data_IF_345652552264
#
_entry.id   IF_345652552264
#
_cell.length_a   1.000
_cell.length_b   1.000
_cell.length_c   1.000
_cell.angle_alpha   90.00
_cell.angle_beta   90.00
_cell.angle_gamma   90.00
#
_symmetry.space_group_name_H-M   'P 1'
#
loop_
_entity.id
_entity.type
_entity.pdbx_description
1 polymer ?
#
# COMPACT_ATOMS: atom_id res chain seq x y z
N UNK A 1 -28.54 4.13 -3.04
CA UNK A 1 -26.77 4.52 -3.68
C UNK A 1 -26.80 3.35 -3.60
N UNK A 2 -26.67 2.65 -4.44
CA UNK A 2 -25.42 1.03 -5.18
C UNK A 2 -24.28 1.56 -4.70
N UNK A 3 -23.71 0.87 -3.92
CA UNK A 3 -22.09 0.61 -3.32
C UNK A 3 -21.65 -0.32 -4.21
N UNK A 4 -20.45 0.35 -4.98
CA UNK A 4 -19.62 0.03 -6.25
C UNK A 4 -19.05 -0.53 -5.39
N UNK A 5 -18.59 -2.22 -5.95
CA UNK A 5 -17.90 -3.37 -5.11
C UNK A 5 -16.82 -3.49 -6.13
N UNK A 6 -15.57 -3.56 -5.46
CA UNK A 6 -14.08 -3.40 -5.94
C UNK A 6 -14.00 -5.09 -6.44
N UNK A 7 -13.17 -5.94 -7.29
CA UNK A 7 -12.56 -6.68 -7.55
C UNK A 7 -11.43 -7.12 -6.32
N UNK A 8 -11.95 -8.20 -5.43
CA UNK A 8 -11.04 -8.81 -4.44
C UNK A 8 -9.50 -8.97 -5.32
N UNK A 9 -9.34 -9.58 -6.47
CA UNK A 9 -8.33 -9.66 -7.20
C UNK A 9 -7.66 -8.22 -7.26
N UNK A 10 -8.37 -7.17 -8.12
CA UNK A 10 -8.00 -6.15 -7.96
C UNK A 10 -7.68 -4.91 -6.59
N UNK A 11 -8.14 -5.58 -5.96
CA UNK A 11 -8.08 -4.61 -4.74
C UNK A 11 -6.70 -5.43 -3.86
N UNK A 12 -6.23 -6.62 -4.21
CA UNK A 12 -5.29 -7.32 -3.85
C UNK A 12 -3.82 -6.63 -4.69
N UNK A 13 -3.71 -6.79 -5.37
CA UNK A 13 -2.95 -6.39 -7.04
C UNK A 13 -2.75 -5.08 -6.63
N UNK A 14 -3.32 -4.04 -6.16
CA UNK A 14 -3.01 -2.53 -6.28
C UNK A 14 -2.88 -2.48 -4.91
N UNK A 15 -3.29 -3.23 -3.73
CA UNK A 15 -2.35 -2.58 -2.43
C UNK A 15 -1.43 -3.73 -1.93
N UNK A 16 -0.74 -4.57 -3.50
CA UNK A 16 0.46 -5.01 -2.62
C UNK A 16 1.48 -3.98 -3.38
N UNK A 17 1.01 -3.64 -4.53
CA UNK A 17 1.83 -2.55 -5.45
C UNK A 17 1.79 -1.66 -4.56
N UNK A 18 1.12 -0.75 -3.72
CA UNK A 18 0.81 0.51 -3.19
C UNK A 18 2.03 0.02 -1.89
N UNK A 19 1.99 -1.07 -1.22
CA UNK A 19 2.55 -1.34 -0.28
C UNK A 19 4.45 -1.31 -0.34
N UNK A 20 4.80 -1.90 -1.64
CA UNK A 20 6.03 -1.55 -2.39
C UNK A 20 6.64 -0.93 -3.10
N UNK A 21 6.07 0.32 -3.44
CA UNK A 21 6.35 1.63 -3.93
C UNK A 21 6.11 2.44 -2.64
N UNK A 22 5.04 2.54 -1.87
CA UNK A 22 5.69 3.39 -0.54
C UNK A 22 6.48 2.94 0.58
N UNK A 23 7.04 1.57 0.13
CA UNK A 23 7.86 1.35 1.51
C UNK A 23 9.31 1.84 0.94
N UNK A 24 10.01 1.49 -0.22
CA UNK A 24 10.80 1.91 -1.43
C UNK A 24 10.86 3.46 -1.36
N UNK A 25 9.81 4.08 -1.14
CA UNK A 25 9.91 5.48 -1.29
C UNK A 25 10.01 6.17 0.00
N UNK A 26 9.96 5.73 0.99
CA UNK A 26 9.94 5.87 2.50
C UNK A 26 11.64 5.81 2.58
N UNK A 27 12.29 4.75 2.27
CA UNK A 27 13.85 4.68 2.20
C UNK A 27 14.42 5.85 1.44
N UNK A 28 13.95 6.11 0.01
CA UNK A 28 14.73 6.72 -0.90
C UNK A 28 14.33 8.17 -0.42
N UNK A 29 12.75 9.03 -0.33
CA UNK A 29 13.04 10.18 0.73
C UNK A 29 13.30 10.19 1.62
N UNK A 30 14.33 9.26 2.46
CA UNK A 30 14.76 9.48 3.45
C UNK A 30 16.69 9.79 3.15
N UNK A 31 16.86 8.82 2.63
CA UNK A 31 18.40 8.60 1.44
C UNK A 31 18.64 9.70 0.71
N UNK A 32 17.55 10.18 0.19
CA UNK A 32 17.65 11.53 -0.79
C UNK A 32 16.58 12.47 -0.85
N UNK A 33 16.82 13.40 0.34
CA UNK A 33 15.63 14.11 1.29
C UNK A 33 15.94 15.42 0.43
N UNK A 34 16.38 15.54 -0.70
CA UNK A 34 16.74 16.68 -1.58
C UNK A 34 16.06 16.77 -3.34
N UNK A 35 15.01 17.76 -3.56
CA UNK A 35 14.32 17.70 -4.99
C UNK A 35 15.06 17.08 -5.75
N UNK A 36 16.50 16.30 -5.69
CA UNK A 36 17.20 15.36 -6.48
C UNK A 36 16.63 14.21 -6.96
N UNK A 37 15.84 14.07 -7.95
CA UNK A 37 14.60 13.71 -8.47
C UNK A 37 15.80 12.53 -9.19
N UNK A 38 16.99 13.29 -9.64
CA UNK A 38 17.66 11.42 -10.69
C UNK A 38 18.43 11.16 -9.30
N UNK A 39 18.46 11.59 -8.93
CA UNK A 39 19.60 10.16 -7.69
C UNK A 39 18.26 9.16 -6.95
N UNK A 40 17.26 10.52 -6.77
CA UNK A 40 15.72 9.37 -6.07
C UNK A 40 15.26 7.77 -7.19
N UNK A 41 15.07 8.51 -7.91
CA UNK A 41 14.46 7.45 -9.21
C UNK A 41 16.28 6.95 -10.12
N UNK A 42 17.33 7.16 -9.78
CA UNK A 42 18.23 6.65 -9.94
C UNK A 42 17.94 4.68 -10.26
N UNK A 43 17.97 4.08 -11.29
CA UNK A 43 17.64 2.37 -10.93
C UNK A 43 19.01 2.21 -9.98
N UNK A 44 20.13 2.25 -10.28
CA UNK A 44 21.18 1.91 -9.66
C UNK A 44 20.83 1.68 -8.06
N UNK A 45 20.56 3.42 -7.53
CA UNK A 45 20.10 3.46 -6.05
C UNK A 45 18.86 3.06 -5.52
N UNK A 46 17.84 3.14 -6.41
CA UNK A 46 16.79 2.05 -5.62
C UNK A 46 17.38 0.68 -5.95
N UNK A 47 17.81 -0.07 -6.41
CA UNK A 47 18.71 -1.62 -6.62
C UNK A 47 19.04 -1.52 -5.26
N UNK A 48 20.48 -0.69 -5.01
CA UNK A 48 20.78 -0.80 -3.61
C UNK A 48 20.03 -0.44 -2.55
N UNK A 49 19.50 0.47 -2.30
CA UNK A 49 18.17 0.15 -1.24
C UNK A 49 17.69 -0.91 -0.98
N UNK A 50 17.11 -1.95 -1.93
CA UNK A 50 16.51 -2.92 -1.92
C UNK A 50 17.45 -3.75 -1.11
N UNK A 51 18.62 -4.08 -2.39
CA UNK A 51 19.64 -5.27 -1.58
C UNK A 51 19.86 -4.94 -0.12
N UNK A 52 20.00 -3.99 0.76
CA UNK A 52 20.88 -3.24 1.66
C UNK A 52 19.48 -3.43 2.54
N UNK A 53 18.03 -3.16 2.15
CA UNK A 53 17.09 -4.03 3.50
C UNK A 53 15.92 -5.40 2.70
N UNK A 54 16.92 -6.45 1.81
CA UNK A 54 16.26 -7.29 1.17
C UNK A 54 15.52 -8.24 2.32
N UNK A 55 15.98 -8.34 3.43
CA UNK A 55 15.47 -9.69 4.35
C UNK A 55 14.59 -8.89 5.50
N UNK A 56 14.29 -7.68 5.93
CA UNK A 56 13.46 -6.79 6.10
C UNK A 56 11.77 -6.51 5.17
N UNK A 57 11.80 -6.91 3.89
CA UNK A 57 10.92 -6.39 3.08
C UNK A 57 9.91 -7.28 3.30
N UNK A 58 10.14 -8.82 3.63
CA UNK A 58 8.88 -9.52 4.15
C UNK A 58 8.71 -9.73 5.18
N UNK A 59 9.34 -9.51 6.28
CA UNK A 59 8.68 -8.92 7.82
C UNK A 59 7.77 -8.01 7.84
N UNK A 60 7.89 -6.88 7.02
CA UNK A 60 7.68 -5.85 6.79
C UNK A 60 5.92 -5.65 6.01
N UNK A 61 6.32 -6.41 4.94
CA UNK A 61 4.92 -7.02 3.91
C UNK A 61 3.80 -8.12 5.15
N UNK A 62 4.76 -8.79 5.72
CA UNK A 62 3.84 -9.63 6.98
C UNK A 62 2.97 -8.90 7.69
N UNK A 63 4.06 -7.97 8.70
CA UNK A 63 3.47 -7.05 9.35
C UNK A 63 1.85 -6.22 9.30
N UNK A 64 2.18 -5.27 8.00
CA UNK A 64 1.32 -4.31 7.14
C UNK A 64 -0.11 -5.70 6.75
N UNK A 65 0.36 -6.26 6.07
CA UNK A 65 -0.69 -6.87 4.85
C UNK A 65 -1.44 -8.01 5.63
N UNK A 66 -1.06 -8.68 6.49
CA UNK A 66 -1.59 -9.35 6.99
C UNK A 66 -3.26 -9.16 7.60
N UNK A 67 -2.99 -7.79 8.21
CA UNK A 67 -4.41 -7.33 8.72
C UNK A 67 -4.94 -6.96 7.59
N UNK A 68 -4.65 -5.91 6.70
CA UNK A 68 -5.28 -5.49 5.16
C UNK A 68 -5.86 -6.74 4.80
N UNK A 69 -5.26 -7.61 4.49
CA UNK A 69 -5.99 -9.24 3.67
C UNK A 69 -7.52 -9.31 4.89
N UNK A 70 -6.96 -9.66 6.14
CA UNK A 70 -7.88 -9.82 6.98
C UNK A 70 -9.61 -9.03 6.59
N UNK A 71 -9.09 -7.73 6.95
CA UNK A 71 -9.97 -6.65 6.78
C UNK A 71 -10.82 -6.98 5.14
N UNK A 72 -10.40 -7.01 4.22
CA UNK A 72 -10.41 -7.42 3.08
C UNK A 72 -11.32 -8.04 2.69
N UNK A 73 -11.42 -9.51 3.64
CA UNK A 73 -11.51 -10.55 2.37
C UNK A 73 -12.89 -11.51 3.65
N UNK A 74 -12.21 -10.61 4.76
CA UNK A 74 -13.70 -11.06 6.19
C UNK A 74 -14.13 -10.10 6.68
N UNK A 75 -16.22 -9.95 6.46
CA UNK A 75 -16.58 -9.34 6.78
C UNK A 75 -16.59 -8.96 8.25
N UNK A 76 -16.04 -10.15 9.04
CA UNK A 76 -16.06 -9.81 10.38
C UNK A 76 -15.03 -10.05 11.22
N UNK A 77 -14.05 -9.40 11.56
CA UNK A 77 -12.86 -9.62 12.13
C UNK A 77 -12.61 -10.38 13.07
N UNK A 78 -13.52 -10.71 14.43
CA UNK A 78 -14.01 -11.18 15.30
C UNK A 78 -14.54 -13.17 14.91
N UNK A 79 -14.93 -12.90 14.46
CA UNK A 79 -15.07 -14.68 13.60
C UNK A 79 -13.58 -14.79 12.53
N UNK A 80 -13.21 -14.04 12.13
CA UNK A 80 -11.83 -13.91 11.14
C UNK A 80 -10.86 -14.68 12.57
N UNK A 81 -10.52 -13.97 13.43
CA UNK A 81 -9.88 -14.32 15.00
C UNK A 81 -9.49 -15.59 15.55
N UNK A 82 -11.42 -15.50 15.73
CA UNK A 82 -11.44 -17.08 16.14
C UNK A 82 -11.39 -18.27 15.51
N UNK A 83 -11.47 -18.34 14.04
CA UNK A 83 -11.19 -19.49 12.76
C UNK A 83 -9.32 -19.49 12.81
N UNK A 84 -8.84 -18.47 12.70
CA UNK A 84 -7.25 -18.14 12.82
C UNK A 84 -7.11 -19.04 14.22
N UNK A 85 -7.51 -18.60 15.20
CA UNK A 85 -6.92 -19.34 16.28
C UNK A 85 -7.36 -20.74 16.50
N UNK A 86 -8.71 -21.74 16.19
CA UNK A 86 -8.98 -23.01 16.02
C UNK A 86 -7.96 -23.68 14.99
N UNK A 87 -7.24 -22.81 13.56
CA UNK A 87 -7.01 -23.14 12.71
C UNK A 87 -5.38 -23.48 12.80
N UNK A 88 -4.61 -22.91 14.06
CA UNK A 88 -3.39 -22.70 14.47
C UNK A 88 -3.19 -22.91 15.65
N UNK A 89 -4.50 -23.24 16.46
CA UNK A 89 -4.17 -24.01 17.98
C UNK A 89 -2.95 -25.06 18.50
N UNK A 90 -2.88 -26.02 17.58
CA UNK A 90 -1.61 -26.55 17.53
C UNK A 90 -0.78 -26.95 16.48
N UNK A 91 -0.79 -25.77 15.82
CA UNK A 91 0.74 -25.72 14.59
C UNK A 91 1.66 -24.40 15.19
N UNK A 92 2.78 -24.35 14.44
CA UNK A 92 3.40 -23.27 14.44
C UNK A 92 3.53 -22.98 12.82
N UNK A 93 2.82 -21.57 12.69
CA UNK A 93 2.75 -21.09 11.43
C UNK A 93 3.44 -20.10 10.68
N UNK A 94 4.32 -20.19 9.82
CA UNK A 94 4.81 -19.39 9.30
C UNK A 94 4.34 -18.27 8.57
N UNK A 95 4.98 -16.94 8.27
CA UNK A 95 4.53 -15.64 7.69
C UNK A 95 3.49 -16.49 6.52
N UNK A 96 3.83 -16.90 5.45
CA UNK A 96 3.47 -17.59 4.35
C UNK A 96 1.70 -18.40 4.49
N UNK A 97 2.21 -19.19 5.94
CA UNK A 97 0.51 -19.27 6.13
C UNK A 97 -0.56 -18.94 6.87
N UNK A 98 0.07 -17.74 7.71
CA UNK A 98 -0.85 -16.52 7.79
C UNK A 98 -1.60 -15.71 6.91
N UNK A 99 -0.78 -15.75 5.83
CA UNK A 99 -1.26 -14.76 4.65
C UNK A 99 -2.33 -15.48 3.69
N UNK A 100 -1.60 -16.87 3.69
CA UNK A 100 -2.89 -17.64 3.30
C UNK A 100 -4.05 -17.76 3.47
N UNK A 101 -4.36 -17.61 5.15
CA UNK A 101 -5.18 -17.40 5.71
C UNK A 101 -6.04 -16.33 5.81
N UNK A 102 -5.39 -15.18 5.42
CA UNK A 102 -6.19 -13.72 5.44
C UNK A 102 -6.56 -13.52 3.67
N UNK A 103 -5.71 -14.28 2.92
CA UNK A 103 -6.15 -14.26 1.82
C UNK A 103 -7.93 -15.32 1.45
N UNK A 104 -8.37 -15.79 2.61
CA UNK A 104 -9.57 -16.56 2.56
C UNK A 104 -9.50 -17.74 1.76
N UNK A 105 -8.62 -17.84 0.21
CA UNK A 105 -9.13 -18.98 -0.69
C UNK A 105 -7.66 -18.92 -1.61
N UNK A 106 -7.33 -20.13 -1.94
CA UNK A 106 -5.73 -20.50 -2.54
C UNK A 106 -5.45 -19.69 -3.78
N UNK A 107 -7.04 -19.41 -4.29
CA UNK A 107 -6.88 -18.74 -5.43
C UNK A 107 -6.23 -17.27 -5.53
N UNK A 108 -6.96 -16.42 -4.29
CA UNK A 108 -6.89 -15.47 -4.19
C UNK A 108 -5.20 -15.11 -3.45
N UNK A 109 -4.63 -15.69 -2.48
CA UNK A 109 -3.06 -16.39 -2.29
C UNK A 109 -2.43 -16.46 -3.10
N UNK A 110 -2.52 -17.42 -3.99
CA UNK A 110 -1.50 -17.34 -5.12
C UNK A 110 -2.00 -16.20 -6.13
N UNK A 111 -2.53 -15.11 -6.27
CA UNK A 111 -2.52 -14.07 -7.03
C UNK A 111 -1.77 -13.08 -6.31
N UNK A 112 -2.22 -12.84 -5.06
CA UNK A 112 -1.61 -12.09 -4.11
C UNK A 112 0.47 -12.45 -4.12
N UNK A 113 0.58 -13.74 -4.34
CA UNK A 113 2.06 -14.11 -4.15
C UNK A 113 2.80 -13.84 -5.60
N UNK A 114 2.07 -13.98 -6.61
CA UNK A 114 2.42 -13.40 -7.88
C UNK A 114 2.74 -12.11 -8.11
N UNK A 115 1.61 -11.08 -7.44
CA UNK A 115 2.15 -10.04 -7.12
C UNK A 115 3.27 -9.24 -6.74
N UNK A 116 3.31 -10.21 -5.27
CA UNK A 116 4.08 -10.01 -4.69
C UNK A 116 5.67 -10.13 -5.60
N UNK A 117 6.12 -11.22 -6.41
CA UNK A 117 7.10 -11.69 -6.61
C UNK A 117 7.20 -10.44 -8.27
N UNK A 118 6.40 -9.95 -8.91
CA UNK A 118 6.34 -9.12 -9.71
C UNK A 118 6.64 -7.98 -9.49
N UNK A 119 6.16 -6.98 -8.13
CA UNK A 119 6.69 -6.34 -7.53
C UNK A 119 7.90 -6.11 -6.91
N UNK A 120 8.97 -7.51 -6.67
CA UNK A 120 9.70 -7.17 -6.40
C UNK A 120 10.96 -7.64 -7.12
N UNK A 121 10.61 -7.77 -8.14
CA UNK A 121 11.50 -8.67 -9.47
C UNK A 121 11.91 -7.22 -9.77
N UNK A 122 10.82 -6.41 -10.07
CA UNK A 122 10.90 -4.61 -10.76
C UNK A 122 11.87 -4.16 -10.05
N UNK A 123 11.67 -3.90 -8.41
CA UNK A 123 12.81 -3.39 -7.34
C UNK A 123 13.87 -4.05 -7.42
N UNK A 124 14.43 -5.01 -7.88
CA UNK A 124 15.66 -5.82 -7.97
C UNK A 124 16.22 -5.13 -9.11
N UNK A 125 15.63 -4.75 -10.04
CA UNK A 125 16.34 -4.20 -11.32
C UNK A 125 16.09 -2.77 -11.39
N UNK A 126 16.16 -2.02 -9.90
CA UNK A 126 16.18 -0.68 -9.89
C UNK A 126 14.75 -0.34 -10.11
N UNK A 127 13.40 -0.89 -10.48
CA UNK A 127 12.48 0.25 -11.19
C UNK A 127 11.09 -0.33 -10.20
N UNK A 128 10.30 0.80 -10.59
CA UNK A 128 8.88 0.57 -9.40
C UNK A 128 8.08 0.02 -10.64
N UNK A 129 7.12 -0.84 -10.20
CA UNK A 129 6.19 -1.30 -11.19
C UNK A 129 5.14 -0.46 -11.89
N UNK A 130 5.50 -0.24 -13.13
CA UNK A 130 4.85 0.95 -13.94
C UNK A 130 3.78 0.64 -14.33
N UNK A 131 2.55 1.81 -14.31
CA UNK A 131 1.25 1.36 -14.27
C UNK A 131 0.56 0.90 -15.49
N UNK A 132 0.81 1.54 -16.83
CA UNK A 132 0.39 0.62 -17.93
C UNK A 132 1.21 -1.20 -18.21
N UNK A 133 2.26 -1.26 -17.32
CA UNK A 133 2.69 -2.51 -17.37
C UNK A 133 1.28 -3.53 -16.41
N UNK A 134 1.33 -3.03 -15.32
CA UNK A 134 0.84 -3.25 -13.95
C UNK A 134 -0.76 -3.75 -14.78
N UNK A 135 -1.42 -2.54 -15.25
CA UNK A 135 -3.12 -2.86 -15.38
C UNK A 135 -2.83 -3.80 -16.85
N UNK A 136 -2.09 -4.52 -17.54
CA UNK A 136 -2.07 -5.49 -18.23
C UNK A 136 -1.51 -6.44 -18.06
N UNK A 137 -1.14 -6.99 -16.97
CA UNK A 137 -0.28 -7.79 -15.95
C UNK A 137 -0.70 -8.42 -14.97
N UNK A 138 -1.56 -8.00 -14.10
CA UNK A 138 -1.68 -8.45 -12.57
C UNK A 138 -3.18 -9.11 -12.65
N UNK A 139 -3.17 -10.02 -11.94
CA UNK A 139 -3.50 -11.66 -11.91
C UNK A 139 -5.41 -11.46 -11.70
N UNK A 140 -6.08 -11.66 -12.58
CA UNK A 140 -7.32 -11.18 -12.83
C UNK A 140 -8.08 -12.38 -12.53
N UNK A 141 -9.31 -12.08 -11.51
CA UNK A 141 -9.98 -13.25 -11.21
C UNK A 141 -11.66 -13.21 -10.77
N UNK A 142 -12.40 -13.96 -10.73
CA UNK A 142 -13.85 -13.77 -10.87
C UNK A 142 -14.93 -12.56 -9.67
N UNK A 143 -15.22 -11.91 -10.40
CA UNK A 143 -16.21 -10.89 -9.61
C UNK A 143 -17.01 -11.18 -8.71
N UNK A 144 -16.79 -12.81 -8.03
CA UNK A 144 -18.00 -13.25 -7.03
C UNK A 144 -16.97 -12.72 -5.68
N UNK A 145 -15.79 -12.18 -5.86
CA UNK A 145 -15.12 -11.97 -4.34
C UNK A 145 -15.25 -10.62 -4.60
N UNK A 146 -16.14 -9.51 -3.97
CA UNK A 146 -16.05 -7.91 -3.94
C UNK A 146 -15.75 -7.54 -2.72
N UNK A 147 -15.11 -6.31 -2.56
CA UNK A 147 -14.81 -5.62 -1.27
C UNK A 147 -15.91 -4.26 -1.86
N UNK A 148 -15.96 -3.70 -0.52
CA UNK A 148 -17.17 -2.37 -0.30
C UNK A 148 -15.59 -1.09 -0.78
N UNK A 149 -15.80 -0.11 -1.50
CA UNK A 149 -14.91 0.82 -2.21
C UNK A 149 -14.38 1.52 -0.75
N UNK A 150 -15.55 2.16 -0.21
CA UNK A 150 -14.58 2.55 1.13
C UNK A 150 -13.80 2.14 1.95
N UNK A 151 -13.89 0.66 2.33
CA UNK A 151 -13.12 0.03 2.64
C UNK A 151 -11.58 0.14 2.60
N UNK A 152 -11.61 -0.40 0.96
CA UNK A 152 -10.90 -0.59 0.08
C UNK A 152 -10.04 0.65 0.36
N UNK A 153 -10.55 2.10 0.03
CA UNK A 153 -9.84 3.11 0.30
C UNK A 153 -9.05 3.13 1.56
N UNK A 154 -10.28 3.47 2.23
CA UNK A 154 -9.66 3.14 4.12
C UNK A 154 -8.33 2.09 4.66
N UNK A 155 -8.14 1.14 4.01
CA UNK A 155 -7.25 0.20 4.19
C UNK A 155 -5.98 0.48 2.82
N UNK A 156 -6.02 0.86 1.94
CA UNK A 156 -5.20 1.90 0.61
C UNK A 156 -4.14 2.61 1.69
N UNK A 157 -4.81 3.78 2.02
CA UNK A 157 -4.50 4.78 3.03
C UNK A 157 -3.23 4.19 4.04
N UNK A 158 -3.83 3.43 4.81
CA UNK A 158 -3.58 2.63 5.61
C UNK A 158 -2.24 2.25 5.42
N UNK A 159 -2.13 1.37 4.28
CA UNK A 159 -1.11 0.21 3.40
C UNK A 159 0.04 1.60 3.20
N UNK A 160 -0.58 2.54 2.68
CA UNK A 160 0.67 3.74 2.12
C UNK A 160 1.36 4.01 3.25
N UNK A 161 0.68 4.66 4.33
CA UNK A 161 1.24 5.28 5.46
C UNK A 161 2.17 4.44 6.24
N UNK A 162 1.53 3.52 6.52
CA UNK A 162 2.36 2.66 7.12
C UNK A 162 3.99 1.86 6.40
N UNK A 163 3.63 1.56 5.14
CA UNK A 163 4.65 0.75 4.72
C UNK A 163 5.60 1.73 3.97
N UNK A 164 5.48 3.32 3.87
CA UNK A 164 5.76 4.39 3.88
C UNK A 164 7.00 4.46 5.19
N UNK A 165 5.57 4.47 6.60
CA UNK A 165 6.87 5.23 7.68
C UNK A 165 8.18 3.81 8.05
N UNK A 166 7.72 2.73 7.81
CA UNK A 166 8.12 1.48 7.90
C UNK A 166 9.47 1.80 7.33
N UNK A 167 9.81 1.85 5.84
CA UNK A 167 10.60 2.02 5.30
C UNK A 167 11.51 3.44 5.71
N UNK A 168 10.84 4.45 5.68
CA UNK A 168 12.02 5.70 6.23
C UNK A 168 12.26 5.27 7.62
N UNK A 169 11.91 4.48 9.02
CA UNK A 169 12.54 4.04 9.85
C UNK A 169 13.91 2.83 9.28
N UNK A 170 13.64 2.41 8.46
CA UNK A 170 14.55 0.88 7.82
C UNK A 170 15.89 1.95 7.70
N UNK A 171 15.91 3.18 6.72
CA UNK A 171 16.42 3.96 6.37
C UNK A 171 17.85 4.45 6.87
N UNK A 172 17.49 4.02 8.53
CA UNK A 172 18.25 4.32 9.49
C UNK A 172 18.77 5.91 9.91
N UNK A 173 18.14 6.79 8.79
CA UNK A 173 18.23 8.00 9.11
C UNK A 173 17.61 8.44 10.23
N UNK A 174 17.89 9.92 11.00
CA UNK A 174 16.97 10.61 11.90
C UNK A 174 15.79 11.21 11.71
N UNK A 175 15.42 10.84 10.59
CA UNK A 175 14.22 11.82 9.99
C UNK A 175 12.80 10.98 10.53
N UNK A 176 12.36 11.62 10.85
CA UNK A 176 10.80 12.08 11.90
C UNK A 176 9.74 12.60 10.74
N UNK A 177 10.01 13.38 9.84
CA UNK A 177 8.60 13.69 8.94
C UNK A 177 8.93 13.36 7.71
N UNK A 178 7.31 13.22 7.01
CA UNK A 178 6.42 12.13 6.02
C UNK A 178 6.98 13.63 4.76
N UNK A 179 7.45 12.93 3.75
CA UNK A 179 7.78 13.72 2.30
C UNK A 179 6.31 13.94 1.88
N UNK A 180 5.77 15.24 2.25
CA UNK A 180 3.89 15.09 1.35
C UNK A 180 3.64 14.71 -0.06
N UNK A 181 4.78 15.36 -0.66
CA UNK A 181 4.61 15.70 -2.11
C UNK A 181 4.86 13.73 -2.96
N UNK A 182 5.37 13.08 -2.18
CA UNK A 182 5.26 11.51 -2.46
C UNK A 182 4.16 11.00 -1.88
N UNK A 183 4.16 11.08 -0.65
CA UNK A 183 2.61 10.22 0.03
C UNK A 183 1.21 10.89 -1.21
N UNK A 184 1.14 11.99 -0.95
CA UNK A 184 -0.24 12.43 -2.33
C UNK A 184 0.11 11.95 -4.00
N UNK A 185 1.48 11.88 -4.36
CA UNK A 185 1.56 10.94 -5.32
C UNK A 185 0.88 9.86 -5.37
N UNK A 186 1.33 8.87 -4.22
CA UNK A 186 1.22 7.53 -3.98
C UNK A 186 -0.20 7.43 -3.64
N UNK A 187 -0.93 8.27 -2.66
CA UNK A 187 -2.29 8.08 -2.49
C UNK A 187 -2.82 8.28 -3.74
N UNK A 188 -2.84 9.37 -4.28
CA UNK A 188 -3.22 9.75 -5.79
C UNK A 188 -3.45 8.46 -7.16
N UNK A 189 -2.27 7.87 -7.22
CA UNK A 189 -2.13 7.04 -7.95
C UNK A 189 -2.54 5.99 -7.90
N UNK A 190 -2.41 5.00 -6.75
CA UNK A 190 -2.76 3.66 -5.66
C UNK A 190 -4.30 4.02 -5.41
N UNK A 191 -5.29 5.02 -5.32
CA UNK A 191 -6.57 4.94 -5.01
C UNK A 191 -6.93 5.03 -6.77
N UNK A 192 -6.44 5.50 -7.60
CA UNK A 192 -7.03 5.51 -9.12
C UNK A 192 -6.89 4.41 -9.64
N UNK A 193 -5.94 3.51 -9.45
CA UNK A 193 -5.75 1.98 -9.58
C UNK A 193 -6.82 1.21 -9.18
N UNK A 194 -6.85 1.35 -7.58
CA UNK A 194 -7.84 0.70 -6.82
C UNK A 194 -9.21 0.46 -7.02
N UNK A 195 -9.64 2.03 -7.39
CA UNK A 195 -10.77 2.63 -8.07
C UNK A 195 -11.56 2.57 -9.18
N UNK A 196 -10.96 3.03 -9.99
CA UNK A 196 -10.90 3.33 -11.82
C UNK A 196 -10.43 2.03 -12.90
N UNK A 197 -9.18 0.92 -12.43
CA UNK A 197 -8.62 0.16 -12.42
C UNK A 197 -8.02 0.78 -13.57
N UNK A 198 -7.59 1.96 -14.04
CA UNK A 198 -6.75 2.56 -15.11
C UNK A 198 -5.75 3.54 -14.96
N UNK A 199 -5.06 4.10 -16.07
CA UNK A 199 -4.16 5.07 -15.76
C UNK A 199 -4.63 6.67 -15.64
N UNK A 200 -4.39 6.93 -14.63
CA UNK A 200 -4.93 8.51 -14.46
C UNK A 200 -4.20 9.67 -15.61
N UNK A 201 -5.53 10.45 -15.90
CA UNK A 201 -4.77 11.46 -16.84
C UNK A 201 -4.50 12.57 -16.26
N UNK A 202 -3.37 13.26 -15.53
CA UNK A 202 -3.13 14.22 -14.71
C UNK A 202 -3.19 15.38 -15.56
N UNK A 203 -3.12 15.91 -16.66
CA UNK A 203 -3.47 17.20 -17.53
C UNK A 203 -3.01 17.87 -16.69
N UNK A 204 -3.36 19.42 -16.63
CA UNK A 204 -3.44 20.65 -16.06
C UNK A 204 -4.10 20.62 -14.76
N UNK A 205 -4.88 19.20 -14.20
CA UNK A 205 -5.84 19.14 -12.94
C UNK A 205 -4.69 19.79 -11.70
N UNK A 206 -6.34 20.57 -11.12
CA UNK A 206 -5.46 21.08 -9.83
C UNK A 206 -5.46 19.55 -9.18
N UNK A 207 -4.99 19.77 -7.69
CA UNK A 207 -4.21 18.63 -6.79
C UNK A 207 -5.62 18.00 -6.21
N UNK A 208 -6.78 18.79 -6.00
CA UNK A 208 -7.83 18.57 -5.65
C UNK A 208 -8.79 17.94 -6.64
N UNK A 209 -9.00 18.03 -7.61
CA UNK A 209 -9.43 17.39 -9.04
C UNK A 209 -8.94 16.17 -9.07
N UNK A 210 -7.43 15.97 -9.22
CA UNK A 210 -6.66 14.95 -9.28
C UNK A 210 -7.52 13.49 -8.25
N UNK A 211 -7.06 14.04 -7.02
CA UNK A 211 -8.21 13.03 -5.77
C UNK A 211 -9.78 12.85 -6.22
N UNK A 212 -10.66 13.64 -6.63
CA UNK A 212 -11.74 13.81 -7.25
C UNK A 212 -11.57 12.33 -7.95
N UNK A 213 -11.19 12.76 -8.90
CA UNK A 213 -10.89 11.88 -10.19
C UNK A 213 -10.33 10.43 -9.33
N UNK A 214 -9.62 10.59 -8.89
CA UNK A 214 -8.88 8.91 -8.26
C UNK A 214 -9.91 8.15 -7.29
N UNK A 215 -10.55 8.63 -6.69
CA UNK A 215 -11.67 8.33 -5.89
C UNK A 215 -12.92 8.03 -5.89
N UNK A 216 -13.07 8.89 -7.43
CA UNK A 216 -14.35 8.48 -8.51
C UNK A 216 -15.62 9.55 -8.23
N UNK A 217 -15.62 9.28 -6.34
CA UNK A 217 -16.78 10.22 -5.78
C UNK A 217 -16.42 10.87 -5.17
N UNK A 218 -17.20 11.83 -4.10
CA UNK A 218 -16.83 12.63 -3.00
C UNK A 218 -17.20 11.91 -1.61
N UNK A 219 -17.88 10.72 -1.68
CA UNK A 219 -17.71 10.03 -0.37
C UNK A 219 -16.32 9.46 -0.33
N UNK A 220 -15.96 8.44 -1.35
CA UNK A 220 -14.87 8.07 -1.23
C UNK A 220 -13.46 8.85 -1.35
N UNK A 221 -13.77 10.30 -1.52
CA UNK A 221 -12.74 11.03 -1.00
C UNK A 221 -12.78 11.67 0.49
N UNK A 222 -13.52 11.84 0.72
CA UNK A 222 -14.42 12.26 2.28
C UNK A 222 -13.56 10.86 2.84
N UNK A 223 -13.80 10.01 2.59
CA UNK A 223 -12.83 8.57 3.38
C UNK A 223 -11.61 8.54 3.63
N UNK A 224 -11.06 8.69 2.17
CA UNK A 224 -9.82 9.12 1.57
C UNK A 224 -9.03 9.83 2.95
N UNK A 225 -9.68 11.37 2.91
CA UNK A 225 -8.91 12.36 3.91
C UNK A 225 -9.43 12.38 5.30
N UNK A 226 -10.69 11.80 5.24
CA UNK A 226 -10.45 11.13 6.70
C UNK A 226 -9.51 10.37 7.52
N UNK A 227 -9.57 9.04 6.66
CA UNK A 227 -8.52 8.07 6.96
C UNK A 227 -6.74 8.39 6.88
N UNK A 228 -6.66 9.69 5.75
CA UNK A 228 -5.28 10.03 5.93
C UNK A 228 -5.23 10.71 7.57
N UNK A 229 -5.96 11.68 7.94
CA UNK A 229 -5.97 12.31 9.06
C UNK A 229 -5.40 11.44 10.40
N UNK A 230 -6.57 10.16 10.43
CA UNK A 230 -6.01 10.04 11.51
C UNK A 230 -4.94 9.02 11.77
N UNK A 231 -4.72 7.84 10.39
CA UNK A 231 -3.47 7.41 10.33
C UNK A 231 -2.01 8.13 10.67
N UNK A 232 -2.27 9.40 10.06
CA UNK A 232 -0.88 10.65 10.58
C UNK A 232 -0.68 10.55 12.48
N UNK A 233 -2.34 11.09 12.86
CA UNK A 233 -2.43 10.86 13.80
C UNK A 233 -1.76 9.92 15.12
N UNK A 234 -2.22 8.57 14.52
CA UNK A 234 -1.93 7.05 14.76
C UNK A 234 -0.15 6.88 15.01
N UNK A 235 0.21 7.42 13.85
CA UNK A 235 1.96 7.44 13.16
C UNK A 235 2.57 8.46 13.84
N UNK A 236 2.03 9.43 14.50
CA UNK A 236 2.55 10.53 15.58
C UNK A 236 2.24 9.72 17.39
N UNK A 237 1.62 9.39 17.70
CA UNK A 237 1.34 9.19 18.99
C UNK A 237 2.39 7.63 18.78
N UNK A 238 2.55 6.52 17.69
CA UNK A 238 2.58 5.36 17.80
C UNK A 238 4.29 5.23 17.63
N UNK A 239 4.76 6.73 16.21
CA UNK A 239 5.87 6.01 15.78
C UNK A 239 6.96 7.77 15.87
N UNK A 240 6.58 8.68 16.85
CA UNK A 240 7.09 10.25 16.74
C UNK A 240 7.17 10.90 15.77
N UNK A 241 6.74 10.21 14.29
CA UNK A 241 6.42 11.05 13.36
C UNK A 241 5.97 12.31 13.63
N UNK A 242 6.85 13.68 12.75
CA UNK A 242 6.57 14.52 12.91
C UNK A 242 5.56 15.21 11.87
N UNK A 243 4.54 15.89 12.12
CA UNK A 243 3.87 16.63 10.68
C UNK A 243 5.20 17.66 10.49
N UNK A 244 5.46 18.29 9.13
CA UNK A 244 5.69 19.41 8.42
C UNK A 244 5.18 20.22 9.09
N UNK A 245 4.08 20.37 9.40
CA UNK A 245 3.21 21.80 9.91
C UNK A 245 3.76 22.47 11.14
N UNK A 246 4.60 21.78 11.83
CA UNK A 246 4.96 22.17 13.29
C UNK A 246 6.54 22.95 13.02
N UNK A 247 7.21 23.82 11.56
CA UNK A 247 8.06 24.36 11.49
C UNK A 247 7.49 25.64 11.14
N UNK A 248 6.39 25.92 10.85
CA UNK A 248 6.19 27.58 10.58
C UNK A 248 6.43 28.19 11.62
N UNK A 249 7.80 28.73 11.74
CA UNK A 249 8.11 29.86 13.09
C UNK A 249 6.64 31.11 12.52
#
# INVERSE_FOLDING_TARGET
MNSKHINCYQATAALTRAFFEAFTMGIMDSLYPTEDTDKKYNPRNIKQAMLEHYEQIADAFFMIMFTVFIRLNYRDVEDAQQRLTKEFANKQPTMPDYLRFACKTQKLYDAMVTEYKQNFDYLLRGKFYHVPEYLKQYTHGSQLSVADEPLAINLMVRTILKAYTTGMKLSGTKKLSLHQPSILRLLIVNINLLINNSQLKAGQAELNDLFMAACGNETNMNVMLNTLDETYKELIKEEGIISDNDKSN
#
